data_IF_420566773541
#
_entry.id   IF_420566773541
#
_cell.length_a   1.000
_cell.length_b   1.000
_cell.length_c   1.000
_cell.angle_alpha   90.00
_cell.angle_beta   90.00
_cell.angle_gamma   90.00
#
_symmetry.space_group_name_H-M   'P 1'
#
loop_
_entity.id
_entity.type
_entity.pdbx_description
1 polymer ?
#
# COMPACT_ATOMS: atom_id res chain seq x y z
N UNK A 1 -8.48 20.05 -28.94
CA UNK A 1 -8.61 18.43 -28.55
C UNK A 1 -7.02 18.17 -28.49
N UNK A 2 -6.02 19.02 -28.46
CA UNK A 2 -4.69 17.64 -28.19
C UNK A 2 -4.84 17.98 -26.56
N UNK A 3 -5.45 18.72 -25.71
CA UNK A 3 -5.52 18.72 -24.21
C UNK A 3 -6.10 17.07 -23.74
N UNK A 4 -7.50 16.76 -24.30
CA UNK A 4 -8.32 15.88 -24.23
C UNK A 4 -7.54 14.53 -24.03
N UNK A 5 -7.10 14.37 -25.78
CA UNK A 5 -6.13 13.08 -25.61
C UNK A 5 -5.08 12.66 -25.04
N UNK A 6 -4.53 13.70 -24.33
CA UNK A 6 -3.42 13.65 -23.00
C UNK A 6 -3.86 13.52 -22.28
N UNK A 7 -5.00 13.93 -21.96
CA UNK A 7 -5.53 13.67 -20.56
C UNK A 7 -6.30 11.87 -20.47
N UNK A 8 -7.06 11.53 -21.17
CA UNK A 8 -7.13 10.15 -21.34
C UNK A 8 -6.08 9.05 -21.24
N UNK A 9 -4.86 9.26 -21.97
CA UNK A 9 -3.87 8.18 -22.08
C UNK A 9 -3.31 8.18 -20.69
N UNK A 10 -3.20 9.26 -19.86
CA UNK A 10 -2.76 9.67 -18.19
C UNK A 10 -3.14 9.05 -17.58
N UNK A 11 -5.00 9.29 -17.31
CA UNK A 11 -5.88 8.32 -17.12
C UNK A 11 -6.02 6.85 -17.47
N UNK A 12 -5.77 6.64 -18.48
CA UNK A 12 -5.36 5.21 -18.46
C UNK A 12 -4.21 4.59 -18.01
N UNK A 13 -3.09 5.08 -18.30
CA UNK A 13 -2.11 4.47 -17.58
C UNK A 13 -2.28 4.72 -16.36
N UNK A 14 -2.65 5.35 -15.53
CA UNK A 14 -2.82 5.42 -13.97
C UNK A 14 -4.01 3.94 -13.58
N UNK A 15 -5.09 3.70 -14.47
CA UNK A 15 -6.09 3.03 -14.18
C UNK A 15 -5.70 1.90 -14.33
N UNK A 16 -4.49 1.22 -15.29
CA UNK A 16 -3.74 0.31 -15.42
C UNK A 16 -2.82 0.06 -14.29
N UNK A 17 -2.21 0.98 -13.83
CA UNK A 17 -1.19 0.94 -13.52
C UNK A 17 -1.77 0.42 -11.80
N UNK A 18 -3.11 1.18 -11.27
CA UNK A 18 -3.66 0.91 -10.06
C UNK A 18 -4.54 -0.85 -9.59
N UNK A 19 -4.85 -0.77 -11.01
CA UNK A 19 -5.42 -2.58 -11.48
C UNK A 19 -4.74 -3.46 -10.97
N UNK A 20 -2.97 -3.38 -12.02
CA UNK A 20 -2.33 -4.07 -11.63
C UNK A 20 -1.73 -4.69 -10.58
N UNK A 21 -1.01 -3.34 -9.64
CA UNK A 21 -0.58 -3.11 -8.47
C UNK A 21 -1.24 -3.19 -7.32
N UNK A 22 -2.55 -3.29 -7.74
CA UNK A 22 -3.45 -3.52 -6.54
C UNK A 22 -3.52 -5.14 -6.53
N UNK A 23 -3.89 -5.57 -7.89
CA UNK A 23 -3.99 -6.88 -7.69
C UNK A 23 -3.14 -7.89 -7.43
N UNK A 24 -1.39 -7.18 -7.66
CA UNK A 24 0.01 -7.57 -7.08
C UNK A 24 -0.07 -7.11 -5.63
N UNK A 25 -0.65 -6.54 -5.21
CA UNK A 25 -0.15 -6.10 -3.67
C UNK A 25 -1.26 -7.14 -2.43
N UNK A 26 -2.68 -6.66 -3.24
CA UNK A 26 -3.89 -8.19 -2.35
C UNK A 26 -3.10 -9.72 -2.60
N UNK A 27 -2.64 -10.05 -3.58
CA UNK A 27 -1.55 -11.12 -4.07
C UNK A 27 -0.89 -11.50 -2.84
N UNK A 28 -0.02 -10.68 -2.72
CA UNK A 28 1.26 -10.57 -1.66
C UNK A 28 0.63 -10.99 -0.32
N UNK A 29 -0.29 -10.16 0.12
CA UNK A 29 -1.31 -9.72 1.35
C UNK A 29 -1.77 -11.02 1.47
N UNK A 30 -2.57 -11.80 0.53
CA UNK A 30 -3.19 -13.39 1.05
C UNK A 30 -1.86 -13.97 0.78
N UNK A 31 -0.73 -14.26 0.31
CA UNK A 31 0.03 -14.78 0.59
C UNK A 31 0.97 -14.80 2.16
N UNK A 32 1.09 -13.69 2.04
CA UNK A 32 1.00 -13.32 3.63
C UNK A 32 0.35 -14.10 4.90
N UNK A 33 -0.76 -13.87 4.72
CA UNK A 33 -1.75 -14.76 5.18
C UNK A 33 -1.27 -15.94 5.61
N UNK A 34 -1.16 -16.81 4.52
CA UNK A 34 -0.69 -18.69 4.41
C UNK A 34 0.66 -18.87 5.21
N UNK A 35 1.31 -17.62 5.29
CA UNK A 35 3.29 -17.51 6.23
C UNK A 35 2.50 -18.09 7.61
N UNK A 36 1.78 -17.30 8.10
CA UNK A 36 1.55 -17.00 9.43
C UNK A 36 0.95 -18.10 10.68
N UNK A 37 1.01 -19.24 9.90
CA UNK A 37 0.90 -20.46 10.30
C UNK A 37 2.55 -21.24 10.76
N UNK A 38 3.35 -20.96 9.68
CA UNK A 38 4.90 -21.44 9.83
C UNK A 38 5.36 -20.25 10.41
N UNK A 39 4.67 -19.02 10.87
CA UNK A 39 5.93 -18.09 11.27
C UNK A 39 5.56 -18.21 12.65
N UNK A 40 4.17 -18.58 12.84
CA UNK A 40 3.62 -19.00 14.65
C UNK A 40 4.63 -20.34 15.12
N UNK A 41 4.98 -21.34 14.14
CA UNK A 41 5.61 -21.73 14.52
C UNK A 41 7.21 -21.57 14.66
N UNK A 42 7.36 -20.86 14.68
CA UNK A 42 9.09 -20.08 14.05
C UNK A 42 9.33 -19.28 15.13
N UNK A 43 8.31 -18.31 15.30
CA UNK A 43 8.83 -16.82 15.79
C UNK A 43 7.99 -16.46 17.20
N UNK A 44 6.79 -17.64 16.99
CA UNK A 44 5.59 -17.72 18.33
C UNK A 44 4.56 -16.77 18.51
N UNK A 45 4.85 -15.50 19.66
CA UNK A 45 3.96 -14.85 19.85
C UNK A 45 4.55 -13.25 18.83
N UNK A 46 5.75 -13.49 18.05
CA UNK A 46 6.33 -12.03 16.88
C UNK A 46 5.78 -12.31 15.83
N UNK A 47 5.04 -13.68 15.57
CA UNK A 47 4.67 -14.18 14.12
C UNK A 47 3.49 -13.18 13.44
N UNK A 48 2.49 -12.54 13.89
CA UNK A 48 1.74 -11.67 13.50
C UNK A 48 2.03 -10.15 13.27
N UNK A 49 2.86 -9.82 14.06
CA UNK A 49 3.84 -8.40 13.86
C UNK A 49 4.80 -8.90 13.17
N UNK A 50 5.20 -9.87 12.42
CA UNK A 50 6.17 -10.02 11.18
C UNK A 50 5.33 -10.19 10.11
N UNK A 51 4.43 -10.87 9.64
CA UNK A 51 3.06 -10.81 8.94
C UNK A 51 3.36 -9.13 8.71
N UNK A 52 2.59 -8.19 10.10
CA UNK A 52 2.55 -6.82 9.18
C UNK A 52 3.16 -6.34 8.53
N UNK A 53 4.62 -6.71 9.51
CA UNK A 53 6.07 -5.43 8.80
C UNK A 53 6.28 -6.09 7.13
N UNK A 54 5.92 -7.60 6.97
CA UNK A 54 6.15 -8.00 5.56
C UNK A 54 5.00 -7.31 4.35
N UNK A 55 3.87 -6.99 5.16
CA UNK A 55 2.49 -6.50 4.27
C UNK A 55 2.99 -5.15 4.09
N UNK A 56 3.41 -4.33 5.20
CA UNK A 56 3.63 -2.55 5.21
C UNK A 56 5.58 -2.66 4.56
N UNK A 57 6.47 -3.76 4.05
CA UNK A 57 7.22 -3.45 3.42
C UNK A 57 7.02 -4.24 1.92
N UNK A 58 6.14 -4.75 1.72
CA UNK A 58 4.96 -5.03 0.02
C UNK A 58 4.93 -3.73 -0.15
N UNK A 59 3.93 -3.29 0.56
CA UNK A 59 3.14 -1.68 0.40
C UNK A 59 4.16 -0.67 -0.11
N UNK A 60 4.89 -0.76 0.90
CA UNK A 60 6.42 0.29 0.23
C UNK A 60 6.60 0.09 -0.92
N UNK A 61 7.51 -1.23 -1.34
CA UNK A 61 7.98 -1.62 -2.64
C UNK A 61 7.06 -1.04 -3.63
N UNK A 62 5.81 -2.17 -3.65
CA UNK A 62 4.77 -1.72 -4.65
C UNK A 62 4.28 -0.18 -4.91
N UNK A 63 3.48 0.44 -4.03
CA UNK A 63 3.57 1.79 -4.10
C UNK A 63 4.88 2.55 -4.44
N UNK A 64 5.70 2.61 -4.18
CA UNK A 64 6.84 3.65 -4.12
C UNK A 64 7.42 3.09 -5.99
N UNK A 65 7.11 1.83 -6.38
CA UNK A 65 7.67 1.47 -7.49
C UNK A 65 6.42 1.74 -8.95
N UNK A 66 5.29 1.23 -8.17
CA UNK A 66 4.37 2.06 -9.27
C UNK A 66 3.96 3.59 -9.52
N UNK A 67 4.66 4.06 -8.60
CA UNK A 67 4.31 5.88 -8.87
C UNK A 67 5.53 6.33 -9.37
N UNK A 68 7.05 5.51 -9.12
CA UNK A 68 7.99 5.93 -10.07
C UNK A 68 7.57 5.39 -11.56
N UNK A 69 6.76 4.30 -11.46
CA UNK A 69 6.70 3.43 -13.09
C UNK A 69 5.62 4.59 -13.97
N UNK A 70 4.50 5.11 -13.56
CA UNK A 70 3.75 6.08 -13.93
C UNK A 70 4.43 7.71 -14.35
N UNK A 71 5.42 7.83 -13.67
CA UNK A 71 6.09 9.05 -13.60
C UNK A 71 7.47 9.02 -14.92
N UNK A 72 7.88 7.59 -14.94
CA UNK A 72 8.60 7.74 -16.21
C UNK A 72 7.69 7.29 -17.40
N UNK A 73 7.11 6.84 -17.47
CA UNK A 73 5.94 6.75 -18.66
C UNK A 73 5.24 7.67 -18.97
N UNK A 74 5.37 8.79 -18.35
CA UNK A 74 5.14 10.53 -18.26
C UNK A 74 5.62 11.22 -17.48
N UNK A 75 6.50 11.86 -17.46
CA UNK A 75 7.84 12.43 -16.87
C UNK A 75 6.21 13.71 -16.68
N UNK A 76 5.60 14.58 -17.51
CA UNK A 76 5.01 15.74 -16.80
C UNK A 76 3.51 15.34 -16.50
N UNK A 77 3.28 14.31 -15.97
CA UNK A 77 2.17 14.08 -15.08
C UNK A 77 2.02 14.92 -14.38
N UNK A 78 1.15 15.53 -13.59
CA UNK A 78 0.38 16.33 -12.57
C UNK A 78 1.09 15.33 -11.45
N UNK A 79 1.61 15.90 -10.06
CA UNK A 79 1.67 15.36 -9.29
C UNK A 79 0.76 14.90 -8.01
N UNK A 80 -0.36 15.66 -8.12
CA UNK A 80 -1.51 15.02 -7.38
C UNK A 80 -2.17 13.73 -7.96
N UNK A 81 -2.19 13.83 -9.24
CA UNK A 81 -2.74 12.31 -10.05
C UNK A 81 -1.50 11.31 -9.59
N UNK A 82 -0.44 11.20 -9.71
CA UNK A 82 0.75 10.55 -8.95
C UNK A 82 0.74 10.25 -7.35
N UNK A 83 0.50 11.31 -6.52
CA UNK A 83 -0.32 10.56 -4.91
C UNK A 83 -1.71 9.95 -5.18
N UNK A 84 -2.30 10.28 -6.28
CA UNK A 84 -3.96 9.65 -6.18
C UNK A 84 -3.62 8.33 -6.97
N UNK A 85 -2.89 7.71 -7.58
CA UNK A 85 -2.63 6.84 -8.40
C UNK A 85 -1.80 5.65 -6.82
N UNK A 86 -1.18 6.18 -6.02
CA UNK A 86 -0.37 5.40 -5.33
C UNK A 86 -1.38 5.00 -4.29
N UNK A 87 -2.15 6.29 -3.72
CA UNK A 87 -3.46 6.51 -2.56
C UNK A 87 -4.26 5.12 -3.14
N UNK A 88 -4.70 5.09 -4.95
CA UNK A 88 -5.64 3.96 -4.95
C UNK A 88 -5.00 2.93 -5.33
N UNK A 89 -3.94 2.64 -4.98
CA UNK A 89 -3.39 1.20 -5.30
C UNK A 89 -3.50 0.61 -3.75
N UNK A 90 -3.09 1.44 -2.68
CA UNK A 90 -3.39 1.32 -1.25
C UNK A 90 -5.13 0.89 -1.07
N UNK A 91 -5.65 1.88 -1.41
CA UNK A 91 -6.86 1.33 -0.78
C UNK A 91 -7.86 0.43 -1.79
N UNK A 92 -7.60 0.19 -2.92
CA UNK A 92 -8.11 -0.91 -3.65
C UNK A 92 -7.26 -2.54 -3.24
N UNK A 93 -6.16 -2.18 -2.93
CA UNK A 93 -5.67 -3.52 -2.20
C UNK A 93 -6.17 -4.06 -1.08
N UNK A 94 -6.28 -3.41 -0.35
CA UNK A 94 -6.83 -3.11 0.80
C UNK A 94 -8.14 -3.40 1.29
N UNK A 95 -8.69 -2.87 -0.04
CA UNK A 95 -10.80 -3.63 0.10
C UNK A 95 -10.86 -4.55 -0.42
N UNK A 96 -9.73 -4.94 -1.44
CA UNK A 96 -9.87 -6.37 -1.97
C UNK A 96 -9.63 -7.71 -1.03
N UNK A 97 -8.20 -7.19 -0.32
CA UNK A 97 -7.92 -7.92 1.18
C UNK A 97 -8.62 -8.20 2.04
N UNK A 98 -9.20 -7.43 2.17
CA UNK A 98 -10.46 -7.24 3.39
C UNK A 98 -11.82 -8.11 2.76
N UNK A 99 -11.59 -7.84 1.71
CA UNK A 99 -13.19 -8.83 0.39
C UNK A 99 -12.77 -10.56 0.81
N UNK A 100 -11.32 -10.50 0.75
CA UNK A 100 -11.39 -11.90 0.88
C UNK A 100 -10.98 -12.43 2.44
N UNK A 101 -10.58 -11.55 3.36
CA UNK A 101 -10.61 -11.97 4.30
C UNK A 101 -12.21 -12.45 4.97
N UNK A 102 -12.89 -11.52 4.05
CA UNK A 102 -14.45 -11.83 4.62
C UNK A 102 -15.07 -13.12 4.16
N UNK A 103 -14.79 -13.42 2.93
CA UNK A 103 -15.48 -14.40 2.19
C UNK A 103 -14.82 -15.86 2.40
N UNK A 104 -13.65 -15.29 2.72
CA UNK A 104 -12.76 -16.53 2.81
C UNK A 104 -12.94 -17.60 3.82
N UNK A 105 -13.57 -17.22 5.23
CA UNK A 105 -13.71 -17.43 6.42
C UNK A 105 -15.39 -18.39 6.12
N UNK A 106 -16.26 -17.61 5.18
CA UNK A 106 -17.44 -18.06 4.93
C UNK A 106 -17.47 -19.17 4.23
N UNK A 107 -16.36 -19.44 2.80
CA UNK A 107 -16.08 -20.71 2.60
C UNK A 107 -15.30 -21.71 2.99
N UNK A 108 -14.88 -21.64 4.06
CA UNK A 108 -13.94 -22.45 4.84
C UNK A 108 -14.68 -22.77 5.94
N UNK A 109 -15.81 -22.33 6.18
CA UNK A 109 -16.59 -23.13 7.29
C UNK A 109 -16.48 -22.75 8.97
N UNK A 110 -14.98 -21.34 8.79
CA UNK A 110 -14.79 -21.03 10.11
C UNK A 110 -15.40 -19.99 10.93
N UNK A 111 -16.48 -20.19 11.69
CA UNK A 111 -17.14 -19.06 12.26
C UNK A 111 -17.03 -18.28 13.13
N UNK A 112 -16.38 -16.87 12.56
CA UNK A 112 -15.85 -15.84 13.46
C UNK A 112 -15.39 -15.11 12.17
N UNK A 113 -16.82 -14.48 11.62
CA UNK A 113 -16.79 -13.56 11.09
C UNK A 113 -17.18 -12.14 11.92
N UNK A 114 -17.36 -12.19 13.01
CA UNK A 114 -18.06 -10.57 13.61
C UNK A 114 -16.87 -10.06 14.03
N UNK A 115 -15.96 -10.93 14.93
CA UNK A 115 -14.58 -9.86 15.40
C UNK A 115 -13.86 -9.42 14.34
N UNK A 116 -14.13 -9.52 12.95
CA UNK A 116 -12.87 -9.02 11.72
C UNK A 116 -13.33 -7.79 10.99
N UNK A 117 -14.70 -7.25 11.28
CA UNK A 117 -15.31 -6.07 11.06
C UNK A 117 -14.27 -4.69 11.52
N UNK A 118 -14.64 -5.00 12.96
CA UNK A 118 -14.10 -3.87 13.46
C UNK A 118 -12.09 -3.45 13.39
N UNK A 119 -11.39 -4.65 13.10
CA UNK A 119 -10.47 -4.86 12.88
C UNK A 119 -10.00 -3.74 11.25
N UNK A 120 -10.85 -4.64 10.60
CA UNK A 120 -10.60 -4.31 8.78
C UNK A 120 -11.04 -2.26 9.07
N UNK A 121 -11.51 -2.04 9.19
CA UNK A 121 -11.81 -0.29 9.98
C UNK A 121 -10.56 0.40 9.38
N UNK A 122 -9.84 -0.42 10.69
CA UNK A 122 -8.39 -0.06 11.49
C UNK A 122 -7.48 -0.35 10.15
N UNK A 123 -7.23 -1.40 9.62
CA UNK A 123 -6.30 -1.92 9.09
C UNK A 123 -7.08 -0.76 7.68
N UNK A 124 -7.45 -0.66 7.01
CA UNK A 124 -7.94 -0.21 5.98
C UNK A 124 -7.78 1.74 6.04
N UNK A 125 -7.96 2.12 7.18
CA UNK A 125 -7.03 3.46 7.62
C UNK A 125 -5.46 3.22 7.34
N UNK A 126 -5.16 2.29 8.05
CA UNK A 126 -3.40 2.36 8.11
C UNK A 126 -2.92 1.99 6.64
N UNK A 127 -3.26 0.94 6.23
CA UNK A 127 -2.58 0.79 5.02
C UNK A 127 -2.65 1.79 4.18
N UNK A 128 -4.26 2.57 3.63
CA UNK A 128 -4.39 3.79 3.19
C UNK A 128 -3.56 4.77 3.50
N UNK A 129 -3.68 5.45 5.04
CA UNK A 129 -2.59 6.51 5.40
C UNK A 129 -1.28 6.06 5.21
N UNK A 130 -0.63 4.86 5.03
CA UNK A 130 1.02 4.04 5.00
C UNK A 130 0.79 4.92 3.21
N UNK A 131 0.21 4.34 2.19
CA UNK A 131 -0.01 4.65 1.15
C UNK A 131 0.08 5.43 0.63
N UNK A 132 -0.69 6.79 1.46
CA UNK A 132 -0.13 8.25 0.94
C UNK A 132 1.20 8.65 1.16
N UNK A 133 1.21 8.05 2.64
CA UNK A 133 3.00 8.57 3.05
C UNK A 133 3.84 8.20 2.24
N UNK A 134 3.75 6.93 1.66
CA UNK A 134 4.75 6.10 0.74
C UNK A 134 4.62 6.69 -0.62
N UNK A 135 3.32 7.32 -1.00
CA UNK A 135 3.48 8.03 -2.50
C UNK A 135 4.00 9.25 -2.23
N UNK A 136 3.76 9.78 -1.06
CA UNK A 136 4.16 11.30 -1.16
C UNK A 136 5.66 11.30 -1.04
N UNK A 137 6.41 10.30 -0.17
CA UNK A 137 8.01 10.13 -0.33
C UNK A 137 8.40 9.56 -1.71
N UNK A 138 7.74 9.01 -2.21
CA UNK A 138 8.07 8.32 -3.82
C UNK A 138 8.24 9.86 -4.69
N UNK A 139 7.29 10.69 -4.30
CA UNK A 139 7.52 11.77 -5.13
C UNK A 139 8.32 12.95 -4.86
N UNK A 140 8.81 13.33 -3.95
CA UNK A 140 9.97 13.98 -3.09
C UNK A 140 11.31 12.67 -3.70
N UNK A 141 11.66 11.83 -3.42
CA UNK A 141 12.89 11.03 -3.70
C UNK A 141 12.93 11.15 -6.09
N UNK A 142 11.64 11.71 -6.80
CA UNK A 142 11.94 12.01 -7.76
C UNK A 142 11.90 13.46 -8.16
N UNK A 143 11.59 14.59 -7.38
CA UNK A 143 11.64 15.76 -7.65
C UNK A 143 13.18 16.20 -6.89
N UNK A 144 13.76 16.17 -5.88
CA UNK A 144 15.15 15.87 -4.98
C UNK A 144 15.85 15.35 -6.16
N UNK A 145 16.62 16.24 -6.19
CA UNK A 145 18.40 16.11 -7.47
C UNK A 145 18.90 15.72 -6.58
N UNK A 146 19.52 15.99 -5.07
CA UNK A 146 20.14 15.44 -3.93
C UNK A 146 19.78 13.97 -2.99
N UNK A 147 20.47 13.19 -4.03
CA UNK A 147 20.14 12.07 -2.93
C UNK A 147 19.67 12.00 -1.89
N UNK A 148 21.11 12.58 -1.05
CA UNK A 148 21.18 12.55 0.16
C UNK A 148 19.90 13.35 1.07
N UNK A 149 19.39 14.40 0.51
CA UNK A 149 18.36 15.04 1.11
C UNK A 149 17.02 14.55 0.41
N UNK A 150 17.13 13.58 -0.45
CA UNK A 150 15.45 12.30 -0.09
C UNK A 150 16.06 11.63 0.90
N UNK A 151 16.93 10.82 0.97
CA UNK A 151 16.73 10.09 2.01
C UNK A 151 16.41 10.52 3.47
N UNK A 152 17.12 11.75 3.74
CA UNK A 152 16.95 12.58 5.19
C UNK A 152 15.58 12.29 5.04
N UNK A 153 14.86 13.16 4.09
CA UNK A 153 13.60 13.63 4.18
C UNK A 153 12.32 11.96 4.20
N UNK A 154 12.73 11.30 3.60
CA UNK A 154 12.40 9.69 3.78
C UNK A 154 12.76 9.06 4.98
N UNK A 155 13.54 9.53 5.45
CA UNK A 155 13.85 8.53 6.98
C UNK A 155 13.23 9.63 8.11
N UNK A 156 13.09 10.77 7.53
CA UNK A 156 11.48 11.29 8.91
C UNK A 156 10.52 11.16 8.96
N UNK A 157 10.55 11.07 7.44
CA UNK A 157 8.56 10.61 7.23
C UNK A 157 8.44 9.11 7.45
N UNK A 158 9.30 8.28 7.51
CA UNK A 158 9.36 7.10 8.45
C UNK A 158 8.85 7.08 9.70
N UNK A 159 9.85 7.84 10.09
CA UNK A 159 9.96 8.31 11.72
C UNK A 159 9.34 8.67 12.13
N UNK A 160 7.87 9.89 11.70
CA UNK A 160 6.62 10.03 11.90
C UNK A 160 5.65 9.16 11.71
N UNK A 161 5.81 8.36 10.46
CA UNK A 161 4.37 7.17 10.56
C UNK A 161 5.02 6.26 11.49
N UNK A 162 5.89 5.75 12.29
CA UNK A 162 6.78 5.14 13.20
C UNK A 162 5.73 5.70 14.68
N UNK A 163 6.11 6.77 14.72
CA UNK A 163 5.47 8.11 16.03
C UNK A 163 4.08 7.62 16.18
N UNK A 164 3.78 8.13 14.66
CA UNK A 164 1.83 8.09 14.42
C UNK A 164 0.98 6.45 15.11
N UNK A 165 2.28 5.41 14.08
CA UNK A 165 1.51 4.17 14.31
C UNK A 165 1.76 3.79 16.16
N UNK A 166 2.84 4.03 16.67
CA UNK A 166 2.91 3.36 18.30
C UNK A 166 1.59 4.24 19.44
N UNK A 167 1.57 5.84 18.75
CA UNK A 167 0.69 6.93 19.29
C UNK A 167 -0.83 5.95 19.13
N UNK A 168 -1.39 5.41 18.20
CA UNK A 168 -2.39 5.34 17.66
C UNK A 168 -2.60 3.66 18.53
N UNK A 169 -1.96 2.95 18.33
CA UNK A 169 -2.17 1.67 18.49
C UNK A 169 -1.55 1.28 19.74
N UNK A 170 -0.68 1.77 20.43
CA UNK A 170 -0.37 1.77 22.05
C UNK A 170 -0.96 2.40 22.69
#
# INVERSE_FOLDING_TARGET
>A
MARSSRSEAENSIIARSVVLSSLLLTGLFIAFTFLEKPLKKLAGNYADELVVGLMLLSLWLVVSGSVRSMHSLRKKMPLLKLVLGGVLIALVATVLYTGFLIFYPMVSRQGEAASMMGATLVLTGLFTGAGFVISIIALIQLKVKNRTLAGIIEFALLLLGLILFIYLVG
#
